data_IF_237545607275
#
_entry.id   IF_237545607275
#
_cell.length_a   1.000
_cell.length_b   1.000
_cell.length_c   1.000
_cell.angle_alpha   90.00
_cell.angle_beta   90.00
_cell.angle_gamma   90.00
#
_symmetry.space_group_name_H-M   'P 1'
#
loop_
_entity.id
_entity.type
_entity.pdbx_description
1 polymer ?
#
# COMPACT_ATOMS: atom_id res chain seq x y z
N UNK A 1 -73.74 -18.48 49.53
CA UNK A 1 -74.27 -18.08 48.32
C UNK A 1 -72.77 -17.50 48.39
N UNK A 2 -71.76 -18.54 47.57
CA UNK A 2 -70.16 -18.31 47.96
C UNK A 2 -69.59 -17.68 46.85
N UNK A 3 -69.46 -16.36 46.32
CA UNK A 3 -68.48 -15.90 45.21
C UNK A 3 -67.19 -16.37 44.74
N UNK A 4 -66.94 -16.78 43.89
CA UNK A 4 -65.78 -17.12 43.26
C UNK A 4 -65.74 -15.89 42.27
N UNK A 5 -64.49 -15.16 42.71
CA UNK A 5 -64.13 -14.49 41.06
C UNK A 5 -63.08 -15.09 40.52
N UNK A 6 -63.43 -14.92 38.96
CA UNK A 6 -62.51 -15.25 37.59
C UNK A 6 -61.26 -14.72 37.62
N UNK A 7 -59.98 -15.25 38.18
CA UNK A 7 -58.62 -15.00 37.71
C UNK A 7 -58.45 -14.63 36.20
N UNK A 8 -58.19 -13.86 35.43
CA UNK A 8 -58.04 -13.72 34.14
C UNK A 8 -56.52 -13.71 33.98
N UNK A 9 -56.06 -14.67 33.29
CA UNK A 9 -54.58 -14.96 33.24
C UNK A 9 -54.32 -14.30 31.88
N UNK A 10 -53.46 -13.08 31.99
CA UNK A 10 -53.55 -12.31 30.74
C UNK A 10 -51.75 -13.32 30.09
N UNK A 11 -51.74 -13.36 29.17
CA UNK A 11 -51.20 -14.47 28.57
C UNK A 11 -49.90 -13.12 27.83
N UNK A 12 -48.88 -12.73 28.08
CA UNK A 12 -47.23 -12.46 27.47
C UNK A 12 -46.86 -13.27 26.30
N UNK A 13 -47.29 -12.80 24.87
CA UNK A 13 -46.50 -13.38 23.95
C UNK A 13 -45.52 -12.86 23.71
N UNK A 14 -44.21 -12.91 23.82
CA UNK A 14 -42.78 -12.60 23.59
C UNK A 14 -42.82 -13.05 22.41
N UNK A 15 -42.61 -11.97 21.72
CA UNK A 15 -42.18 -11.43 19.56
C UNK A 15 -40.46 -11.69 19.82
N UNK A 16 -40.39 -12.86 19.67
CA UNK A 16 -38.62 -13.08 19.43
C UNK A 16 -38.33 -12.78 17.81
N UNK A 17 -37.69 -11.64 17.99
CA UNK A 17 -37.09 -10.98 16.69
C UNK A 17 -36.35 -11.49 16.29
N UNK A 18 -35.76 -12.21 15.04
CA UNK A 18 -34.61 -12.62 14.36
C UNK A 18 -33.90 -11.63 14.24
N UNK A 19 -32.74 -11.23 14.85
CA UNK A 19 -31.71 -10.14 14.53
C UNK A 19 -30.65 -10.91 13.37
N UNK A 20 -31.01 -10.86 12.38
CA UNK A 20 -30.53 -11.47 11.02
C UNK A 20 -28.63 -10.55 11.38
N UNK A 21 -28.00 -11.33 11.32
CA UNK A 21 -26.56 -10.92 11.10
C UNK A 21 -25.80 -10.32 9.80
N UNK A 22 -25.90 -9.36 9.76
CA UNK A 22 -24.94 -8.78 8.52
C UNK A 22 -23.83 -9.62 8.58
N UNK A 23 -23.69 -10.88 7.66
CA UNK A 23 -22.27 -11.44 7.67
C UNK A 23 -21.79 -10.68 6.85
N UNK A 24 -20.50 -9.50 7.11
CA UNK A 24 -19.75 -8.56 6.02
C UNK A 24 -18.82 -9.70 5.59
N UNK A 25 -18.94 -10.03 4.42
CA UNK A 25 -17.79 -11.00 3.98
C UNK A 25 -16.21 -10.19 3.86
N UNK A 26 -15.33 -10.09 4.47
CA UNK A 26 -14.04 -9.53 4.53
C UNK A 26 -13.51 -10.27 3.24
N UNK A 27 -13.25 -9.91 2.12
CA UNK A 27 -12.66 -9.92 0.88
C UNK A 27 -11.26 -10.26 0.98
N UNK A 28 -10.59 -11.01 0.30
CA UNK A 28 -9.17 -11.57 1.10
C UNK A 28 -8.54 -10.47 0.22
N UNK A 29 -7.33 -10.24 1.17
CA UNK A 29 -6.39 -8.92 0.68
C UNK A 29 -5.91 -9.51 -0.94
N UNK A 30 -5.91 -8.42 -1.47
CA UNK A 30 -4.99 -8.72 -2.80
C UNK A 30 -3.38 -8.56 -2.73
N UNK A 31 -2.71 -9.58 -3.30
CA UNK A 31 -1.49 -9.68 -2.83
C UNK A 31 -0.84 -9.33 -4.29
N UNK A 32 0.04 -8.99 -3.85
CA UNK A 32 1.09 -7.86 -4.83
C UNK A 32 2.64 -8.50 -4.87
N UNK A 33 3.21 -8.99 -5.68
CA UNK A 33 4.28 -9.37 -5.29
C UNK A 33 5.45 -8.24 -6.10
N UNK A 34 6.57 -8.06 -5.21
CA UNK A 34 7.26 -6.61 -5.47
C UNK A 34 8.87 -6.99 -5.69
N UNK A 35 9.38 -6.99 -6.70
CA UNK A 35 11.00 -6.96 -6.55
C UNK A 35 11.66 -6.08 -7.06
N UNK A 36 12.29 -5.29 -6.25
CA UNK A 36 13.48 -4.46 -6.14
C UNK A 36 14.55 -4.51 -6.64
N UNK A 37 15.11 -4.31 -8.07
CA UNK A 37 15.97 -4.40 -8.79
C UNK A 37 17.08 -3.46 -8.91
N UNK A 38 18.15 -3.52 -9.29
CA UNK A 38 19.38 -2.69 -9.56
C UNK A 38 20.11 -3.46 -10.88
N UNK A 39 21.22 -2.46 -11.45
CA UNK A 39 21.95 -3.46 -12.16
C UNK A 39 23.53 -3.63 -11.27
N UNK A 40 23.48 -3.28 -10.21
CA UNK A 40 24.86 -3.74 -9.65
C UNK A 40 25.31 -2.81 -9.13
N UNK A 41 26.52 -2.92 -7.96
CA UNK A 41 27.57 -2.00 -7.44
C UNK A 41 28.17 -0.58 -8.04
N UNK A 42 28.46 -1.47 -9.73
CA UNK A 42 29.60 -0.61 -10.07
C UNK A 42 28.58 0.28 -11.03
N UNK A 43 27.21 0.38 -11.17
CA UNK A 43 26.28 1.22 -11.55
C UNK A 43 27.10 2.81 -11.77
N UNK A 44 26.56 3.37 -12.66
CA UNK A 44 26.89 4.68 -12.37
C UNK A 44 25.46 4.79 -11.84
N UNK A 45 25.18 5.42 -10.93
CA UNK A 45 23.56 5.99 -10.51
C UNK A 45 22.99 6.96 -11.32
N UNK A 46 21.49 7.01 -12.00
CA UNK A 46 20.83 7.65 -12.57
C UNK A 46 20.41 8.78 -12.17
N UNK A 47 20.28 9.89 -12.54
CA UNK A 47 19.80 11.47 -11.71
C UNK A 47 18.71 11.82 -12.42
N UNK A 48 18.01 12.84 -11.74
CA UNK A 48 16.78 13.57 -12.66
C UNK A 48 15.38 12.52 -12.97
N UNK A 49 15.43 11.49 -12.49
CA UNK A 49 14.82 10.52 -12.78
C UNK A 49 13.34 10.32 -11.79
N UNK A 50 13.15 11.40 -11.10
CA UNK A 50 12.19 11.34 -10.12
C UNK A 50 10.63 11.16 -10.55
N UNK A 51 9.30 11.17 -9.69
CA UNK A 51 7.85 10.92 -10.54
C UNK A 51 7.94 12.08 -10.86
N UNK A 52 7.38 12.19 -12.15
CA UNK A 52 6.84 13.50 -13.16
C UNK A 52 5.79 13.13 -13.62
N UNK A 53 4.40 14.14 -13.36
CA UNK A 53 3.00 13.93 -13.92
C UNK A 53 3.55 14.16 -15.96
N UNK A 54 4.13 14.44 -15.97
CA UNK A 54 4.85 15.35 -17.54
C UNK A 54 5.32 13.97 -18.01
N UNK A 55 5.96 12.74 -17.13
CA UNK A 55 6.64 11.64 -17.67
C UNK A 55 7.93 11.64 -17.54
N UNK A 56 8.54 10.49 -16.92
CA UNK A 56 10.35 10.32 -16.92
C UNK A 56 10.07 9.54 -17.60
N UNK A 57 11.54 9.23 -18.60
CA UNK A 57 12.22 7.94 -19.82
C UNK A 57 12.81 7.25 -18.44
N UNK A 58 11.86 6.35 -17.55
CA UNK A 58 12.50 5.05 -17.02
C UNK A 58 13.54 4.11 -17.83
N UNK A 59 13.09 4.23 -19.12
CA UNK A 59 14.30 3.21 -19.61
C UNK A 59 15.90 3.38 -19.18
N UNK A 60 16.52 4.83 -18.87
CA UNK A 60 17.27 4.86 -18.47
C UNK A 60 18.02 4.67 -16.86
N UNK A 61 16.92 4.23 -15.99
CA UNK A 61 17.19 3.76 -14.49
C UNK A 61 17.89 3.14 -14.62
N UNK A 62 18.71 3.04 -13.76
CA UNK A 62 19.29 1.74 -12.87
C UNK A 62 19.14 0.93 -12.52
N UNK A 63 18.27 1.26 -11.63
CA UNK A 63 17.31 0.17 -10.45
C UNK A 63 15.99 0.86 -10.58
N UNK A 64 15.32 -0.25 -10.05
CA UNK A 64 13.54 0.26 -10.07
C UNK A 64 13.11 -1.20 -8.96
N UNK A 65 11.44 -0.84 -9.36
CA UNK A 65 10.54 -1.40 -8.56
C UNK A 65 9.49 -1.80 -9.70
N UNK A 66 9.70 -3.19 -9.38
CA UNK A 66 8.57 -4.21 -10.39
C UNK A 66 7.38 -4.48 -9.25
N UNK A 67 5.94 -4.15 -9.53
CA UNK A 67 4.80 -5.06 -8.54
C UNK A 67 4.24 -5.69 -10.05
N UNK A 68 3.57 -6.88 -9.51
CA UNK A 68 2.71 -7.50 -9.84
C UNK A 68 1.52 -8.23 -9.06
N UNK A 69 0.32 -8.03 -9.16
CA UNK A 69 -0.26 -6.89 -10.00
C UNK A 69 -0.20 -5.58 -9.87
N UNK A 70 0.02 -4.64 -11.07
CA UNK A 70 0.14 -3.27 -10.62
C UNK A 70 -1.42 -2.36 -9.72
N UNK A 71 -2.66 -3.04 -9.83
CA UNK A 71 -3.64 -2.34 -9.68
C UNK A 71 -3.91 -3.75 -8.22
N UNK A 72 -4.96 -3.14 -7.43
CA UNK A 72 -5.79 -4.11 -6.22
C UNK A 72 -6.93 -3.00 -6.62
N UNK A 73 -7.68 -3.82 -5.84
CA UNK A 73 -9.68 -3.26 -5.13
C UNK A 73 -9.04 -2.23 -3.68
N UNK A 74 -9.69 -1.51 -3.87
CA UNK A 74 -9.51 -0.96 -2.05
C UNK A 74 -9.82 -2.18 -1.13
N UNK A 75 -9.53 -2.13 -0.09
CA UNK A 75 -9.12 -3.06 1.31
C UNK A 75 -7.81 -3.15 1.13
N UNK A 76 -7.81 -4.40 1.88
CA UNK A 76 -6.53 -4.78 2.29
C UNK A 76 -5.50 -5.57 1.01
N UNK A 77 -4.58 -4.61 1.08
CA UNK A 77 -3.45 -5.52 -0.03
C UNK A 77 -1.91 -5.69 0.90
N UNK A 78 -1.80 -6.92 0.31
CA UNK A 78 -0.50 -7.42 0.80
C UNK A 78 0.68 -7.21 -0.02
N UNK A 79 1.49 -6.45 0.55
CA UNK A 79 2.79 -6.18 -0.70
C UNK A 79 4.19 -7.56 0.00
N UNK A 80 4.43 -8.40 -0.79
CA UNK A 80 5.38 -9.31 -0.96
C UNK A 80 6.59 -8.79 -1.44
N UNK A 81 7.61 -8.27 -0.73
CA UNK A 81 8.57 -7.46 -1.54
C UNK A 81 9.91 -8.04 -1.28
N UNK A 82 10.70 -8.31 -2.30
CA UNK A 82 11.92 -9.07 -2.02
C UNK A 82 12.68 -7.59 -3.36
N UNK A 83 14.02 -8.05 -2.30
CA UNK A 83 15.37 -6.95 -2.57
C UNK A 83 16.16 -8.07 -3.61
N UNK A 84 15.89 -8.25 -4.84
CA UNK A 84 16.60 -8.76 -6.49
C UNK A 84 18.25 -8.70 -6.49
N UNK A 85 18.36 -7.08 -5.79
CA UNK A 85 19.85 -6.59 -5.34
C UNK A 85 21.04 -7.87 -5.07
N UNK A 86 22.58 -7.95 -5.88
CA UNK A 86 22.97 -8.74 -5.09
C UNK A 86 23.99 -8.12 -3.97
N UNK A 87 24.15 -6.69 -3.78
CA UNK A 87 24.98 -5.89 -3.17
C UNK A 87 24.54 -4.69 -2.89
N UNK A 88 23.19 -3.87 -2.87
CA UNK A 88 22.38 -2.97 -2.83
C UNK A 88 21.60 -3.24 -1.29
N UNK A 89 21.26 -1.96 -0.26
CA UNK A 89 20.00 -2.17 0.23
C UNK A 89 19.06 -1.52 -0.64
N UNK A 90 17.64 -2.31 0.09
CA UNK A 90 16.75 -1.71 -0.77
C UNK A 90 15.42 -1.30 0.20
N UNK A 91 14.34 -0.76 -0.02
CA UNK A 91 13.17 -0.76 0.63
C UNK A 91 12.11 -0.38 -0.14
N UNK A 92 10.90 -0.46 0.25
CA UNK A 92 9.35 -0.14 -0.22
C UNK A 92 8.86 0.54 0.33
N UNK A 93 8.63 1.90 0.11
CA UNK A 93 7.18 2.97 1.08
C UNK A 93 6.35 3.11 -0.08
N UNK A 94 5.25 3.13 0.18
CA UNK A 94 3.74 3.31 -0.52
C UNK A 94 3.23 4.78 -0.11
N UNK A 95 3.43 5.36 -0.81
CA UNK A 95 2.69 6.95 -1.19
C UNK A 95 1.39 7.51 -1.59
N UNK A 96 1.13 7.75 -1.01
CA UNK A 96 0.11 7.99 -1.72
C UNK A 96 -0.26 9.05 -2.56
N UNK A 97 -0.62 9.42 -3.51
CA UNK A 97 -0.40 10.87 -4.64
C UNK A 97 -2.28 11.18 -4.50
N UNK A 98 -2.34 12.21 -3.36
CA UNK A 98 -3.14 13.31 -3.07
C UNK A 98 -3.60 14.02 -4.67
N UNK A 99 -2.34 14.23 -5.15
CA UNK A 99 -2.63 15.19 -6.61
C UNK A 99 -1.76 14.55 -7.88
N UNK A 100 -1.86 13.56 -8.75
CA UNK A 100 -0.96 12.45 -9.38
C UNK A 100 -0.35 13.53 -10.53
N UNK A 101 -1.34 14.81 -10.67
CA UNK A 101 -0.22 16.01 -11.70
C UNK A 101 0.92 16.62 -10.98
N UNK A 102 0.87 16.06 -9.69
CA UNK A 102 2.18 16.84 -8.53
C UNK A 102 3.59 15.81 -7.98
N UNK A 103 4.76 16.04 -8.32
CA UNK A 103 5.67 15.39 -7.57
C UNK A 103 6.05 15.90 -6.27
N UNK A 104 6.05 14.14 -5.70
CA UNK A 104 6.56 14.30 -4.45
C UNK A 104 7.83 15.32 -3.77
N UNK A 105 7.09 15.68 -2.67
CA UNK A 105 8.11 16.60 -1.55
C UNK A 105 9.49 16.10 -1.73
N UNK A 106 10.44 16.57 -2.05
CA UNK A 106 11.98 15.86 -2.19
C UNK A 106 13.24 17.40 -1.23
N UNK A 107 13.17 16.72 -0.51
CA UNK A 107 14.64 17.44 -0.02
C UNK A 107 16.25 17.03 -0.44
N UNK A 108 16.78 18.14 -1.46
CA UNK A 108 17.62 17.89 -2.20
C UNK A 108 18.98 17.06 -1.53
N UNK A 109 19.73 18.10 -0.47
CA UNK A 109 20.23 18.08 0.38
C UNK A 109 20.75 16.56 0.69
N UNK A 110 19.20 15.80 1.28
CA UNK A 110 19.22 14.27 1.82
C UNK A 110 18.98 13.59 0.92
N UNK A 111 19.02 13.99 -0.62
CA UNK A 111 18.36 12.65 -1.63
C UNK A 111 17.23 12.23 -1.51
N UNK A 112 15.90 12.93 -0.83
CA UNK A 112 15.50 12.16 0.01
C UNK A 112 13.83 12.53 0.10
N UNK A 113 12.22 12.03 -0.56
CA UNK A 113 11.40 12.50 -0.17
C UNK A 113 10.88 12.24 0.80
N UNK A 114 10.60 13.51 1.21
CA UNK A 114 10.29 14.03 2.74
C UNK A 114 8.95 13.57 2.71
N UNK A 115 8.88 12.23 3.80
CA UNK A 115 7.80 11.08 3.97
C UNK A 115 6.87 11.30 4.56
N UNK A 116 6.96 12.60 5.77
CA UNK A 116 5.80 12.87 6.45
C UNK A 116 5.16 13.97 5.51
N UNK A 117 5.47 14.47 4.56
CA UNK A 117 4.88 15.49 3.75
C UNK A 117 4.51 14.70 2.08
N UNK A 118 5.04 13.49 1.98
CA UNK A 118 4.40 13.28 0.92
C UNK A 118 3.17 11.73 1.17
N UNK A 119 2.94 11.98 2.71
CA UNK A 119 1.55 10.75 2.50
C UNK A 119 1.78 9.25 2.14
N UNK A 120 3.03 8.92 3.26
CA UNK A 120 3.32 7.33 3.62
C UNK A 120 2.10 6.55 4.30
N UNK A 121 2.12 5.48 3.63
CA UNK A 121 0.98 4.73 4.54
C UNK A 121 1.50 3.28 4.82
N UNK A 122 3.14 3.56 5.13
CA UNK A 122 3.40 2.29 5.62
C UNK A 122 4.72 1.48 4.50
N UNK A 123 5.69 1.03 4.96
CA UNK A 123 6.90 0.44 4.42
C UNK A 123 7.42 -1.13 4.83
N UNK A 124 7.85 -1.47 3.84
CA UNK A 124 8.96 -2.57 4.19
C UNK A 124 10.35 -2.21 3.98
N UNK A 125 11.38 -1.56 5.25
CA UNK A 125 12.23 -0.87 5.59
C UNK A 125 13.48 -1.74 5.05
N UNK A 126 14.52 -1.35 5.21
CA UNK A 126 15.64 -1.32 4.10
C UNK A 126 15.41 -3.00 4.34
N UNK A 127 15.84 -3.85 3.10
CA UNK A 127 16.07 -5.18 2.88
C UNK A 127 17.36 -5.39 2.64
N UNK A 128 18.16 -5.87 3.39
CA UNK A 128 19.54 -6.86 2.68
C UNK A 128 19.52 -6.99 1.09
N UNK A 129 20.62 -7.34 0.56
CA UNK A 129 20.87 -8.59 -0.87
C UNK A 129 20.02 -9.61 -0.51
N UNK A 130 19.16 -10.05 -1.56
CA UNK A 130 18.28 -10.99 -1.58
C UNK A 130 17.39 -11.55 -0.38
N UNK A 131 16.74 -10.53 0.61
CA UNK A 131 16.22 -10.60 1.66
C UNK A 131 14.82 -10.40 1.35
N UNK A 132 13.76 -10.71 2.20
CA UNK A 132 12.48 -10.36 1.49
C UNK A 132 11.51 -9.96 2.75
N UNK A 133 10.27 -9.00 2.73
CA UNK A 133 10.00 -8.43 3.81
C UNK A 133 8.16 -8.55 3.90
N UNK A 134 7.17 -8.26 4.07
CA UNK A 134 6.10 -8.09 3.75
C UNK A 134 5.19 -6.83 4.75
N UNK A 135 4.00 -6.45 3.95
CA UNK A 135 3.06 -5.28 4.07
C UNK A 135 1.79 -5.48 3.82
N UNK A 136 0.91 -4.84 5.02
CA UNK A 136 -0.24 -5.41 5.03
C UNK A 136 -1.09 -4.31 5.12
N UNK A 137 -1.19 -3.43 4.24
CA UNK A 137 -2.13 -1.80 4.45
C UNK A 137 -3.50 -2.25 3.79
N UNK A 138 -4.25 -1.45 4.31
CA UNK A 138 -5.74 -1.10 3.81
C UNK A 138 -5.49 0.38 2.86
N UNK A 139 -5.88 0.89 1.72
CA UNK A 139 -6.07 1.25 0.94
C UNK A 139 -7.02 1.54 0.20
N UNK A 140 -7.56 2.86 -0.01
CA UNK A 140 -8.51 3.62 -0.54
C UNK A 140 -8.36 3.80 -1.96
N UNK A 141 -9.70 3.89 -2.59
CA UNK A 141 -9.38 4.44 -3.95
C UNK A 141 -8.54 5.63 -4.16
N UNK A 142 -7.59 4.83 -5.60
CA UNK A 142 -6.64 6.07 -5.88
C UNK A 142 -5.25 5.90 -6.75
N UNK A 143 -4.05 6.82 -6.67
CA UNK A 143 -3.29 6.67 -7.11
C UNK A 143 -2.44 6.47 -5.99
N UNK A 144 -0.79 5.60 -6.38
CA UNK A 144 0.03 5.46 -5.34
C UNK A 144 1.50 5.46 -5.74
N UNK A 145 2.22 5.75 -5.14
CA UNK A 145 3.90 5.25 -5.82
C UNK A 145 4.53 4.64 -4.73
N UNK A 146 4.80 3.59 -5.27
CA UNK A 146 5.98 2.63 -4.48
C UNK A 146 7.14 3.19 -4.81
N UNK A 147 7.64 3.57 -3.66
CA UNK A 147 9.38 4.22 -3.76
C UNK A 147 10.20 3.38 -3.02
N UNK A 148 11.61 3.51 -3.22
CA UNK A 148 12.67 3.35 -2.52
C UNK A 148 13.12 4.80 -2.09
N UNK A 149 13.25 4.82 -1.02
CA UNK A 149 13.71 5.82 -0.12
C UNK A 149 15.26 6.34 -0.10
N UNK A 150 16.22 5.25 -0.48
CA UNK A 150 17.28 5.36 0.20
C UNK A 150 18.09 6.65 -0.44
N UNK A 151 18.99 7.44 0.09
CA UNK A 151 19.74 8.48 -0.66
C UNK A 151 20.00 8.00 -1.92
N UNK A 152 19.48 8.80 -3.16
CA UNK A 152 19.72 9.48 -4.30
C UNK A 152 18.35 7.87 -5.18
N UNK A 153 18.16 7.14 -4.75
CA UNK A 153 17.14 5.79 -4.85
C UNK A 153 16.14 6.64 -5.84
N UNK A 154 14.86 7.26 -5.09
CA UNK A 154 14.50 7.63 -5.53
C UNK A 154 14.65 8.65 -7.37
N UNK A 155 15.60 9.32 -6.87
CA UNK A 155 15.75 10.29 -8.10
C UNK A 155 16.38 9.21 -9.39
N UNK A 156 16.87 8.41 -8.87
CA UNK A 156 17.76 7.11 -10.22
C UNK A 156 16.46 6.24 -10.55
N UNK A 157 14.99 6.75 -10.35
CA UNK A 157 13.96 5.98 -10.90
C UNK A 157 13.38 5.35 -10.03
N UNK A 158 13.85 4.95 -8.94
CA UNK A 158 13.14 3.54 -8.20
C UNK A 158 12.11 3.65 -7.64
N UNK A 159 10.93 3.77 -8.57
CA UNK A 159 9.62 4.03 -8.22
C UNK A 159 8.89 3.64 -9.32
N UNK A 160 7.52 3.02 -8.84
CA UNK A 160 6.47 3.16 -9.69
C UNK A 160 4.93 2.85 -9.42
N UNK A 161 4.34 3.87 -10.46
CA UNK A 161 2.97 3.40 -10.05
C UNK A 161 2.25 2.48 -9.45
N UNK A 162 0.75 3.01 -8.69
CA UNK A 162 0.27 1.49 -8.20
C UNK A 162 -1.32 2.02 -7.89
N UNK A 163 -2.07 1.22 -8.50
CA UNK A 163 -3.78 1.86 -8.54
C UNK A 163 -4.74 1.19 -7.97
N UNK A 164 -5.07 1.66 -6.96
CA UNK A 164 -6.14 1.01 -6.42
C UNK A 164 -7.53 1.22 -6.60
N UNK A 165 -8.78 0.68 -7.52
CA UNK A 165 -9.87 0.63 -7.41
C UNK A 165 -11.03 0.39 -6.61
N UNK A 166 -12.45 1.28 -7.00
CA UNK A 166 -13.47 0.80 -6.42
C UNK A 166 -13.66 -0.63 -6.14
#
# INVERSE_FOLDING_TARGET
>A
MIYFPRRLALAFAIAALPLAGAVSSASAATVVNVSLWDKGADMEMATGLQYDAAGVDLSKATMGIKAGPATARAGAVTFHVKNDSKDTIHEMIVMYLADPSKALPYVADEQRVDEDKAGDKGEVSELDPGQSGSLTVNLQPGTYLLICNVPGHYAAGMWTTFVVTK
#
